data_IF_675738681781
#
_entry.id   IF_675738681781
#
_cell.length_a   1.000
_cell.length_b   1.000
_cell.length_c   1.000
_cell.angle_alpha   90.00
_cell.angle_beta   90.00
_cell.angle_gamma   90.00
#
_symmetry.space_group_name_H-M   'P 1'
#
loop_
_entity.id
_entity.type
_entity.pdbx_description
1 polymer ?
#
# COMPACT_ATOMS: atom_id res chain seq x y z
N UNK A 1 -30.00 10.42 0.42
CA UNK A 1 -29.50 9.51 0.20
C UNK A 1 -28.58 9.94 1.03
N UNK A 2 -27.98 8.71 2.34
CA UNK A 2 -27.19 8.70 2.80
C UNK A 2 -25.70 7.42 2.53
N UNK A 3 -24.94 7.96 2.57
CA UNK A 3 -23.77 6.68 2.22
C UNK A 3 -22.66 7.52 3.18
N UNK A 4 -21.53 6.66 3.22
CA UNK A 4 -20.17 6.00 3.90
C UNK A 4 -19.24 5.08 3.06
N UNK A 5 -18.11 6.13 2.90
CA UNK A 5 -17.18 5.34 1.86
C UNK A 5 -15.89 4.90 2.49
N UNK A 6 -16.22 3.56 2.56
CA UNK A 6 -14.54 2.95 3.69
C UNK A 6 -13.62 2.65 2.41
N UNK A 7 -12.45 2.75 2.78
CA UNK A 7 -11.25 2.69 1.78
C UNK A 7 -10.75 1.26 2.42
N UNK A 8 -10.46 0.14 1.17
CA UNK A 8 -9.73 -0.58 1.86
C UNK A 8 -8.51 -1.13 0.66
N UNK A 9 -7.76 -2.00 0.79
CA UNK A 9 -6.11 -2.34 0.43
C UNK A 9 -5.51 -3.36 1.04
N UNK A 10 -4.91 -4.55 -0.05
CA UNK A 10 -4.21 -5.57 0.61
C UNK A 10 -5.25 -6.41 -0.32
N UNK A 11 -6.38 -6.94 -0.35
CA UNK A 11 -7.34 -7.61 -1.38
C UNK A 11 -7.45 -7.32 -2.67
N UNK A 12 -7.81 -7.71 -3.62
CA UNK A 12 -8.63 -7.64 -5.02
C UNK A 12 -10.28 -8.14 -4.75
N UNK A 13 -10.85 -7.43 -5.60
CA UNK A 13 -12.37 -7.17 -5.38
C UNK A 13 -13.09 -8.69 -5.07
N UNK A 14 -12.65 -9.28 -6.09
CA UNK A 14 -13.51 -10.86 -6.06
C UNK A 14 -13.25 -11.33 -4.67
N UNK A 15 -11.58 -11.33 -4.13
CA UNK A 15 -10.93 -12.02 -2.64
C UNK A 15 -11.85 -11.47 -1.74
N UNK A 16 -12.11 -9.99 -1.61
CA UNK A 16 -12.83 -9.12 -0.39
C UNK A 16 -14.19 -9.60 -0.25
N UNK A 17 -14.89 -9.45 -2.00
CA UNK A 17 -16.33 -9.80 -1.81
C UNK A 17 -16.49 -11.34 -1.21
N UNK A 18 -15.50 -12.22 -1.74
CA UNK A 18 -15.67 -13.47 -0.88
C UNK A 18 -15.44 -13.44 0.57
N UNK A 19 -15.03 -12.82 1.16
CA UNK A 19 -14.19 -12.58 2.58
C UNK A 19 -15.54 -11.95 3.47
N UNK A 20 -16.54 -10.88 2.70
CA UNK A 20 -17.49 -10.46 3.61
C UNK A 20 -18.73 -10.86 2.92
N UNK A 21 -19.31 -11.60 2.34
CA UNK A 21 -19.95 -12.33 1.33
C UNK A 21 -21.27 -12.50 2.47
N UNK A 22 -21.30 -13.19 4.03
CA UNK A 22 -22.01 -13.28 4.44
C UNK A 22 -22.56 -11.97 4.96
N UNK A 23 -21.31 -11.32 5.52
CA UNK A 23 -21.96 -9.95 6.33
C UNK A 23 -22.69 -8.85 5.12
N UNK A 24 -22.31 -8.99 3.48
CA UNK A 24 -22.86 -8.17 2.06
C UNK A 24 -24.12 -8.72 2.56
N UNK A 25 -24.40 -10.28 2.36
CA UNK A 25 -25.86 -10.80 2.15
C UNK A 25 -27.48 -10.20 3.16
N UNK A 26 -26.38 -9.98 4.55
CA UNK A 26 -27.26 -9.43 5.86
C UNK A 26 -27.68 -8.25 5.16
N UNK A 27 -26.87 -7.11 4.66
CA UNK A 27 -27.10 -5.94 4.40
C UNK A 27 -28.40 -5.50 4.00
N UNK A 28 -29.46 -6.06 3.38
CA UNK A 28 -30.58 -6.20 2.62
C UNK A 28 -31.64 -5.90 4.27
N UNK A 29 -31.60 -6.76 5.02
CA UNK A 29 -31.92 -6.83 5.88
C UNK A 29 -32.15 -5.07 6.67
N UNK A 30 -31.28 -4.51 6.87
CA UNK A 30 -30.78 -3.04 7.79
C UNK A 30 -31.27 -2.15 6.58
N UNK A 31 -31.77 -2.54 4.82
CA UNK A 31 -31.77 -1.45 3.94
C UNK A 31 -30.62 -0.66 3.35
N UNK A 32 -29.79 -1.86 3.67
CA UNK A 32 -28.01 -0.59 3.44
C UNK A 32 -27.75 -1.58 1.82
N UNK A 33 -26.64 -1.17 1.09
CA UNK A 33 -26.23 -1.28 -0.20
C UNK A 33 -25.36 -1.18 -0.20
N UNK A 34 -24.54 -2.05 -0.35
CA UNK A 34 -23.03 -1.90 -1.34
C UNK A 34 -22.38 -1.72 -2.14
N UNK A 35 -21.37 -0.77 -2.34
CA UNK A 35 -21.05 -0.80 -4.09
C UNK A 35 -19.53 -0.88 -3.82
N UNK A 36 -18.72 -1.75 -4.81
CA UNK A 36 -17.66 -1.97 -4.87
C UNK A 36 -17.20 -1.63 -5.85
N UNK A 37 -15.87 -0.06 -5.35
CA UNK A 37 -15.60 1.29 -6.45
C UNK A 37 -13.92 0.65 -6.40
N UNK A 38 -13.60 -0.45 -7.93
CA UNK A 38 -11.77 -0.47 -7.56
C UNK A 38 -11.37 0.91 -8.17
N UNK A 39 -9.80 0.96 -7.66
CA UNK A 39 -8.97 2.09 -7.92
C UNK A 39 -7.80 0.85 -8.56
N UNK A 40 -7.10 1.56 -8.97
CA UNK A 40 -5.48 0.76 -8.59
C UNK A 40 -4.78 0.69 -7.06
N UNK A 41 -4.75 -0.35 -6.66
CA UNK A 41 -3.98 -0.85 -5.57
C UNK A 41 -4.69 -0.95 -4.28
N UNK A 42 -6.13 -0.15 -4.15
CA UNK A 42 -7.73 -0.25 -3.36
C UNK A 42 -8.65 -0.95 -3.77
N UNK A 43 -9.73 -0.98 -3.40
CA UNK A 43 -11.51 -1.11 -3.37
C UNK A 43 -12.04 -0.36 -1.99
N UNK A 44 -12.65 0.80 -2.89
CA UNK A 44 -13.76 1.56 -2.12
C UNK A 44 -15.22 0.93 -1.94
N UNK A 45 -15.31 0.62 -0.49
CA UNK A 45 -16.64 -0.02 -0.32
C UNK A 45 -17.55 1.01 0.46
N UNK A 46 -18.14 1.33 -0.85
CA UNK A 46 -20.07 2.70 -0.51
C UNK A 46 -21.09 2.07 0.30
N UNK A 47 -21.46 2.36 1.56
CA UNK A 47 -22.64 1.81 1.90
C UNK A 47 -23.36 2.91 1.60
N UNK A 48 -24.95 2.89 1.22
CA UNK A 48 -25.95 3.89 1.31
C UNK A 48 -27.29 3.24 1.23
N UNK A 49 -27.96 4.06 2.12
CA UNK A 49 -29.55 4.30 2.02
C UNK A 49 -30.26 4.65 1.68
N UNK A 50 -31.65 4.65 2.12
CA UNK A 50 -32.44 5.87 1.62
C UNK A 50 -32.73 6.51 3.05
N UNK A 51 -32.54 8.21 3.04
CA UNK A 51 -32.76 9.11 4.46
C UNK A 51 -34.30 9.20 3.93
N UNK A 52 -35.23 8.70 3.68
CA UNK A 52 -36.64 9.26 3.58
C UNK A 52 -36.82 10.59 4.46
N UNK A 53 -38.12 10.43 5.70
CA UNK A 53 -38.35 11.37 5.96
C UNK A 53 -37.58 11.17 7.65
N UNK A 54 -36.39 10.46 7.84
CA UNK A 54 -35.93 10.12 8.98
C UNK A 54 -34.18 10.12 8.65
N UNK A 55 -33.69 10.76 8.55
CA UNK A 55 -32.24 10.84 8.46
C UNK A 55 -31.48 10.42 9.59
N UNK A 56 -31.37 10.41 10.28
CA UNK A 56 -30.65 10.14 11.73
C UNK A 56 -31.13 8.59 11.64
N UNK A 57 -31.67 8.03 11.26
CA UNK A 57 -31.76 6.60 11.67
C UNK A 57 -31.32 6.13 10.60
N UNK A 58 -31.51 6.59 8.90
CA UNK A 58 -30.73 6.29 8.55
C UNK A 58 -28.69 6.52 8.12
N UNK A 59 -28.32 7.26 9.23
CA UNK A 59 -27.25 7.83 9.46
C UNK A 59 -26.82 6.53 10.41
N UNK A 60 -27.53 6.61 11.27
CA UNK A 60 -27.31 5.28 12.35
C UNK A 60 -27.32 3.61 11.59
N UNK A 61 -27.96 3.28 10.87
CA UNK A 61 -28.46 2.22 9.98
C UNK A 61 -26.85 1.76 9.29
N UNK A 62 -26.44 3.01 8.28
CA UNK A 62 -25.29 2.59 7.88
C UNK A 62 -24.06 2.86 8.96
N UNK A 63 -24.14 3.44 9.75
CA UNK A 63 -22.86 3.38 11.05
C UNK A 63 -22.66 2.12 11.60
N UNK A 64 -24.02 0.99 11.95
CA UNK A 64 -24.01 -0.08 12.39
C UNK A 64 -23.53 -1.23 11.43
N UNK A 65 -23.75 -0.60 10.14
CA UNK A 65 -22.93 -2.00 9.25
C UNK A 65 -21.31 -1.75 8.76
N UNK A 66 -20.87 -0.31 8.94
CA UNK A 66 -19.61 0.13 8.62
C UNK A 66 -18.58 -0.50 10.22
N UNK A 67 -19.34 -0.18 11.29
CA UNK A 67 -18.71 -1.20 12.45
C UNK A 67 -18.62 -2.33 12.47
N UNK A 68 -19.73 -3.07 12.06
CA UNK A 68 -19.89 -4.37 11.64
C UNK A 68 -18.78 -5.05 10.66
N UNK A 69 -18.51 -4.45 10.04
CA UNK A 69 -17.33 -4.23 9.05
C UNK A 69 -16.02 -3.91 9.48
N UNK A 70 -15.39 -2.76 9.98
CA UNK A 70 -14.39 -2.89 10.76
C UNK A 70 -14.01 -4.02 12.05
N UNK A 71 -14.64 -4.65 12.56
CA UNK A 71 -14.47 -5.85 12.54
C UNK A 71 -14.08 -7.06 11.90
N UNK A 72 -14.80 -7.12 10.34
CA UNK A 72 -14.87 -8.05 10.10
C UNK A 72 -13.34 -8.57 9.44
N UNK A 73 -12.54 -6.90 8.88
CA UNK A 73 -11.35 -6.92 8.02
C UNK A 73 -10.96 -5.91 8.37
N UNK A 74 -10.44 -5.30 9.68
CA UNK A 74 -9.56 -4.35 10.63
C UNK A 74 -8.50 -4.25 9.17
N UNK A 75 -7.86 -5.19 8.94
CA UNK A 75 -6.47 -5.25 8.69
C UNK A 75 -6.58 -4.17 7.28
N UNK A 76 -7.88 -5.01 6.72
CA UNK A 76 -7.63 -4.23 5.06
C UNK A 76 -8.27 -2.78 5.09
N UNK A 77 -8.74 -2.45 5.74
CA UNK A 77 -9.41 -0.98 5.89
C UNK A 77 -8.11 0.45 6.70
N UNK A 78 -8.04 1.51 6.01
CA UNK A 78 -6.67 2.05 6.14
C UNK A 78 -7.47 3.46 6.14
N UNK A 79 -8.88 3.69 6.01
CA UNK A 79 -9.45 5.04 6.13
C UNK A 79 -11.18 4.88 5.80
N UNK A 80 -11.80 5.98 5.08
CA UNK A 80 -12.73 6.42 4.83
C UNK A 80 -12.87 7.97 3.94
N UNK A 81 -13.51 7.95 3.20
CA UNK A 81 -14.55 9.05 2.53
C UNK A 81 -13.27 9.50 1.50
N UNK A 82 -12.55 10.62 1.60
CA UNK A 82 -11.57 10.89 0.99
C UNK A 82 -10.26 11.30 1.29
N UNK A 83 -9.99 10.29 2.08
CA UNK A 83 -8.91 9.68 2.87
C UNK A 83 -7.99 9.07 1.74
N UNK A 84 -6.60 9.73 1.46
CA UNK A 84 -5.23 8.63 0.85
C UNK A 84 -4.68 7.84 1.70
N UNK A 85 -3.93 6.99 1.69
CA UNK A 85 -3.42 6.04 2.30
C UNK A 85 -1.83 6.68 2.66
N UNK A 86 -0.72 7.73 1.65
CA UNK A 86 0.30 7.97 2.47
C UNK A 86 -0.31 9.48 3.14
N UNK A 87 -1.79 9.73 2.57
CA UNK A 87 -1.96 10.82 4.50
C UNK A 87 -2.09 9.68 5.36
N UNK A 88 -2.77 9.33 5.78
CA UNK A 88 -2.93 8.10 6.57
C UNK A 88 -0.86 8.05 7.79
N UNK A 89 -0.56 7.75 6.83
CA UNK A 89 1.02 7.10 6.84
C UNK A 89 1.53 8.38 7.49
N UNK A 90 1.73 9.46 6.82
CA UNK A 90 2.10 10.88 7.18
C UNK A 90 1.85 11.26 8.80
N UNK A 91 0.49 11.15 8.51
CA UNK A 91 0.14 11.34 9.97
C UNK A 91 0.59 10.59 11.18
N UNK A 92 0.64 8.92 10.93
CA UNK A 92 1.60 8.16 12.07
C UNK A 92 2.76 8.52 12.05
N UNK A 93 3.64 8.46 10.92
CA UNK A 93 4.83 9.29 10.82
C UNK A 93 5.29 10.21 11.52
N UNK A 94 4.38 11.09 11.47
CA UNK A 94 4.02 12.40 12.09
C UNK A 94 4.04 12.74 14.04
N UNK A 95 2.69 11.92 14.63
CA UNK A 95 2.42 11.62 15.49
C UNK A 95 3.28 10.78 16.38
N UNK A 96 4.11 9.61 15.80
CA UNK A 96 5.66 8.85 16.57
C UNK A 96 6.77 10.08 16.39
N UNK A 97 7.13 11.16 15.65
CA UNK A 97 8.14 11.69 15.33
C UNK A 97 8.71 11.32 14.55
N UNK A 98 8.80 10.05 13.90
CA UNK A 98 9.33 8.72 12.72
C UNK A 98 9.41 9.58 11.59
N UNK A 99 10.64 9.12 10.69
CA UNK A 99 10.91 9.61 9.79
C UNK A 99 11.35 8.28 8.81
N UNK A 100 11.04 8.64 7.14
CA UNK A 100 10.47 7.62 5.98
C UNK A 100 11.93 7.82 5.11
N UNK A 101 12.51 7.12 4.23
CA UNK A 101 13.04 6.91 3.63
C UNK A 101 12.65 5.79 2.73
N UNK A 102 12.98 6.09 1.18
CA UNK A 102 12.34 5.09 0.07
C UNK A 102 13.68 5.21 -0.94
N UNK A 103 13.81 3.66 -1.33
CA UNK A 103 14.61 3.05 -2.87
C UNK A 103 13.84 2.39 -3.54
N UNK A 104 13.91 3.43 -4.61
CA UNK A 104 12.54 2.94 -6.00
C UNK A 104 13.83 2.39 -7.33
N UNK A 105 12.87 1.36 -7.59
CA UNK A 105 13.48 0.88 -8.77
C UNK A 105 12.22 0.83 -9.87
N UNK A 106 11.18 -0.17 -10.02
CA UNK A 106 10.22 -0.45 -10.92
C UNK A 106 9.33 0.87 -10.89
N UNK A 107 9.22 1.47 -9.94
CA UNK A 107 8.38 2.45 -9.49
C UNK A 107 8.67 3.87 -9.75
N UNK A 108 9.93 4.15 -9.87
CA UNK A 108 10.62 5.18 -10.90
C UNK A 108 10.52 6.81 -10.31
N UNK A 109 10.42 6.80 -8.79
CA UNK A 109 9.77 7.61 -8.25
C UNK A 109 8.82 8.20 -7.63
N UNK A 110 7.61 7.19 -8.62
CA UNK A 110 5.85 7.62 -8.18
C UNK A 110 5.49 7.19 -6.78
N UNK A 111 6.37 6.35 -5.79
CA UNK A 111 6.43 6.02 -4.65
C UNK A 111 6.50 7.41 -3.57
N UNK A 112 7.70 8.17 -4.25
CA UNK A 112 8.13 9.33 -3.73
C UNK A 112 7.23 10.22 -3.76
N UNK A 113 6.67 10.66 -5.02
CA UNK A 113 5.72 11.50 -5.47
C UNK A 113 4.49 11.42 -4.77
N UNK A 114 3.65 10.10 -4.40
CA UNK A 114 2.77 9.76 -3.24
C UNK A 114 2.58 10.42 -2.33
N UNK A 115 4.02 10.49 -1.69
CA UNK A 115 4.54 10.82 -0.42
C UNK A 115 4.79 12.31 -0.16
N UNK A 116 5.44 12.92 -1.63
CA UNK A 116 5.64 14.14 -1.70
C UNK A 116 4.01 15.02 -1.71
N UNK A 117 3.15 14.40 -1.75
CA UNK A 117 1.53 14.67 -2.87
C UNK A 117 1.19 15.02 -0.96
N UNK A 118 1.29 15.07 -0.10
CA UNK A 118 0.36 15.49 0.81
C UNK A 118 1.37 16.59 1.72
N UNK A 119 0.33 17.74 1.75
CA UNK A 119 1.46 18.56 2.87
C UNK A 119 1.95 18.37 3.89
N UNK A 120 2.89 18.98 4.28
CA UNK A 120 3.39 19.01 5.27
C UNK A 120 4.67 17.18 5.41
N UNK A 121 4.91 16.85 3.98
CA UNK A 121 5.87 15.53 4.17
C UNK A 121 7.10 15.92 4.27
N UNK A 122 7.57 16.87 4.37
CA UNK A 122 9.05 17.18 4.65
C UNK A 122 9.05 16.77 6.02
N UNK A 123 7.98 16.88 7.50
CA UNK A 123 8.23 16.69 8.91
C UNK A 123 8.04 15.43 9.25
N UNK A 124 8.31 14.84 8.01
CA UNK A 124 8.67 12.62 8.50
C UNK A 124 9.23 12.22 6.87
N UNK A 125 9.44 13.15 5.73
CA UNK A 125 10.21 12.18 4.47
C UNK A 125 11.41 12.71 4.36
N UNK A 126 12.31 11.51 4.51
CA UNK A 126 13.65 12.03 4.20
C UNK A 126 14.04 12.98 3.20
N UNK A 127 13.47 11.38 2.20
CA UNK A 127 14.34 11.58 0.54
C UNK A 127 14.21 10.31 0.16
N UNK A 128 14.10 9.97 -1.56
CA UNK A 128 14.24 8.92 -2.19
C UNK A 128 15.57 8.41 -2.52
N UNK A 129 16.10 7.55 -3.08
CA UNK A 129 17.07 6.80 -4.04
C UNK A 129 16.33 6.15 -5.19
N UNK A 130 16.72 7.03 -6.40
CA UNK A 130 15.44 6.35 -7.69
C UNK A 130 17.30 5.30 -7.59
N UNK A 131 17.21 4.13 -7.37
CA UNK A 131 18.25 3.21 -7.78
C UNK A 131 17.70 2.10 -9.06
N UNK A 132 17.42 3.37 -9.79
CA UNK A 132 16.71 1.86 -11.09
C UNK A 132 17.82 1.26 -11.86
N UNK A 133 19.24 1.47 -11.89
CA UNK A 133 20.35 0.99 -12.72
C UNK A 133 20.85 0.34 -11.19
N UNK A 134 21.75 -0.58 -11.64
CA UNK A 134 22.28 -1.90 -10.85
C UNK A 134 23.43 -1.23 -10.01
N UNK A 135 24.26 -0.14 -10.94
CA UNK A 135 25.23 0.66 -9.77
C UNK A 135 24.62 1.40 -9.15
N UNK A 136 23.58 1.89 -9.51
CA UNK A 136 22.94 2.95 -7.99
C UNK A 136 22.75 2.04 -7.12
N UNK A 137 21.94 1.00 -6.96
CA UNK A 137 21.84 0.09 -6.13
C UNK A 137 23.09 -0.07 -5.18
N UNK A 138 24.36 -0.59 -6.01
CA UNK A 138 25.22 -0.82 -5.28
C UNK A 138 26.40 0.22 -4.80
N UNK A 139 26.39 1.70 -5.41
CA UNK A 139 26.99 2.50 -4.82
C UNK A 139 26.27 3.76 -4.08
N UNK A 140 24.71 3.37 -4.32
CA UNK A 140 24.04 4.12 -2.98
C UNK A 140 23.71 3.57 -1.96
N UNK A 141 23.11 2.77 -1.95
CA UNK A 141 23.07 1.17 -1.56
C UNK A 141 23.13 0.41 -0.93
N UNK A 142 24.74 0.23 -1.16
CA UNK A 142 25.83 -0.73 -0.69
C UNK A 142 25.77 -2.22 -1.13
N UNK A 143 25.18 -2.44 -1.49
CA UNK A 143 24.37 -3.77 -2.53
C UNK A 143 25.88 -4.31 -3.17
N UNK A 144 26.01 -5.73 -2.60
CA UNK A 144 27.59 -6.23 -3.27
C UNK A 144 26.80 -6.76 -4.42
N UNK A 145 27.99 -6.93 -5.71
CA UNK A 145 27.69 -7.22 -7.11
C UNK A 145 27.64 -8.46 -6.83
N UNK A 146 28.06 -9.72 -6.20
CA UNK A 146 27.75 -10.86 -6.08
C UNK A 146 26.37 -11.61 -5.72
N UNK A 147 25.76 -10.74 -5.03
CA UNK A 147 24.56 -10.68 -4.32
C UNK A 147 23.26 -10.26 -5.83
N UNK A 148 23.68 -9.40 -6.95
CA UNK A 148 23.12 -9.18 -7.85
C UNK A 148 22.89 -10.52 -9.05
N UNK A 149 24.69 -10.89 -9.03
CA UNK A 149 24.80 -11.65 -9.80
C UNK A 149 23.84 -13.06 -9.63
N UNK A 150 23.95 -13.42 -8.09
CA UNK A 150 23.78 -14.47 -7.66
C UNK A 150 21.98 -14.82 -7.74
N UNK A 151 21.44 -13.21 -7.43
CA UNK A 151 19.63 -13.60 -6.87
C UNK A 151 18.77 -13.11 -8.43
N UNK A 152 19.50 -12.00 -9.10
CA UNK A 152 19.00 -10.75 -9.71
C UNK A 152 18.53 -10.06 -8.93
N UNK A 153 18.22 -8.28 -9.47
CA UNK A 153 17.78 -7.79 -9.30
C UNK A 153 16.31 -7.52 -8.50
N UNK A 154 15.26 -8.10 -8.81
CA UNK A 154 14.01 -8.38 -8.42
C UNK A 154 14.09 -10.09 -7.76
N UNK A 155 14.28 -9.77 -6.71
CA UNK A 155 14.23 -10.62 -5.23
C UNK A 155 14.67 -10.44 -3.91
N UNK A 156 13.96 -11.17 -3.24
CA UNK A 156 13.75 -11.14 -1.84
C UNK A 156 15.22 -10.79 -0.79
N UNK A 157 16.54 -10.76 -1.24
CA UNK A 157 17.63 -10.67 -0.44
C UNK A 157 18.06 -9.55 -1.20
N UNK A 158 18.09 -8.98 -2.43
CA UNK A 158 18.26 -7.67 -2.98
C UNK A 158 17.62 -6.60 -2.55
N UNK A 159 15.93 -6.89 -2.69
CA UNK A 159 14.60 -5.55 -1.89
C UNK A 159 15.60 -5.39 -0.28
N UNK A 160 15.72 -6.79 0.63
CA UNK A 160 15.92 -6.34 1.46
C UNK A 160 17.23 -5.61 1.74
N UNK A 161 18.31 -5.70 1.05
CA UNK A 161 19.34 -4.58 1.13
C UNK A 161 19.14 -3.39 0.73
N UNK A 162 18.26 -3.20 -0.43
CA UNK A 162 17.85 -1.88 -0.96
C UNK A 162 17.04 -1.42 0.33
N UNK A 163 16.06 -1.54 1.16
CA UNK A 163 15.24 -1.38 2.18
C UNK A 163 16.13 -0.63 3.60
N UNK A 164 17.26 -1.59 3.73
CA UNK A 164 18.19 -1.39 4.32
C UNK A 164 19.39 -0.02 4.77
N UNK A 165 19.79 -0.53 3.06
CA UNK A 165 20.99 0.48 2.61
C UNK A 165 20.53 1.96 2.31
N UNK A 166 19.16 2.18 2.31
CA UNK A 166 18.99 3.62 2.02
C UNK A 166 18.57 4.22 3.33
N UNK A 167 18.02 3.43 4.31
CA UNK A 167 17.69 3.36 5.63
C UNK A 167 18.65 4.31 6.21
N UNK A 168 20.06 3.72 6.25
CA UNK A 168 21.33 3.81 6.60
C UNK A 168 21.61 5.49 6.05
N UNK A 169 21.91 5.10 4.73
CA UNK A 169 22.59 6.14 3.78
C UNK A 169 21.71 7.62 4.04
N UNK A 170 20.08 7.36 3.89
CA UNK A 170 19.48 8.58 4.47
C UNK A 170 19.45 8.58 6.10
N UNK A 171 19.71 8.10 7.36
CA UNK A 171 19.56 7.77 8.24
C UNK A 171 17.87 8.09 9.12
N UNK A 172 16.78 7.07 8.63
CA UNK A 172 15.84 7.50 8.35
C UNK A 172 14.99 6.75 9.53
N UNK A 173 13.93 6.31 10.16
CA UNK A 173 13.66 5.37 11.35
C UNK A 173 12.95 4.18 10.28
N UNK A 174 12.09 4.33 9.54
CA UNK A 174 11.70 3.77 8.30
C UNK A 174 12.41 3.61 6.90
N UNK A 175 12.27 2.62 6.17
CA UNK A 175 12.48 2.76 4.29
C UNK A 175 11.87 1.65 3.94
N UNK A 176 11.20 1.81 2.90
CA UNK A 176 10.45 1.44 1.94
C UNK A 176 11.48 1.18 0.92
N UNK A 177 11.54 -0.11 0.22
CA UNK A 177 12.22 -0.17 -1.08
C UNK A 177 10.85 -1.47 -2.13
N UNK A 178 11.03 -0.98 -3.28
CA UNK A 178 10.75 -1.43 -4.37
C UNK A 178 11.38 -2.08 -5.33
N UNK A 179 11.47 -3.52 -5.86
CA UNK A 179 11.88 -3.74 -7.15
C UNK A 179 11.29 -4.90 -7.74
N UNK A 180 11.08 -4.83 -9.01
CA UNK A 180 9.88 -5.62 -10.11
C UNK A 180 10.49 -5.06 -11.60
N UNK A 181 9.39 -6.06 -12.23
CA UNK A 181 9.47 -6.45 -13.52
C UNK A 181 8.19 -5.40 -13.74
N UNK A 182 7.76 -4.23 -14.27
CA UNK A 182 6.53 -3.73 -14.47
C UNK A 182 6.47 -3.40 -15.76
N UNK A 183 7.00 -4.34 -17.06
CA UNK A 183 6.58 -4.75 -18.31
C UNK A 183 6.95 -3.23 -19.88
N UNK A 184 6.36 -3.83 -20.88
CA UNK A 184 6.00 -4.94 -21.10
C UNK A 184 7.01 -5.83 -20.93
N UNK A 185 8.18 -6.14 -21.22
CA UNK A 185 9.12 -6.56 -21.24
C UNK A 185 10.34 -7.31 -19.65
N UNK A 186 10.94 -7.89 -20.16
CA UNK A 186 11.67 -8.17 -19.08
C UNK A 186 11.05 -9.69 -18.06
N UNK A 187 10.06 -10.07 -18.32
CA UNK A 187 9.31 -11.02 -17.64
C UNK A 187 9.68 -12.50 -18.17
N UNK A 188 10.09 -13.72 -17.02
CA UNK A 188 10.58 -14.75 -17.66
C UNK A 188 8.75 -15.60 -17.03
N UNK A 189 8.57 -16.94 -17.38
CA UNK A 189 7.66 -18.02 -16.53
C UNK A 189 7.99 -17.94 -15.24
N UNK A 190 9.03 -17.94 -14.47
CA UNK A 190 9.49 -18.18 -13.02
C UNK A 190 9.07 -16.21 -12.70
N UNK A 191 9.50 -15.45 -13.13
CA UNK A 191 9.35 -14.22 -12.81
C UNK A 191 8.83 -13.56 -13.99
N UNK A 192 7.02 -13.87 -13.98
CA UNK A 192 6.10 -13.15 -15.23
C UNK A 192 6.65 -11.47 -15.12
N UNK A 193 6.18 -10.38 -15.78
CA UNK A 193 5.80 -9.16 -15.51
C UNK A 193 4.63 -8.96 -14.49
N UNK A 194 4.51 -7.87 -14.20
CA UNK A 194 3.88 -7.54 -12.78
C UNK A 194 4.93 -8.07 -11.66
N UNK A 195 5.86 -8.92 -11.41
CA UNK A 195 6.63 -9.47 -10.38
C UNK A 195 7.11 -8.32 -10.13
N UNK A 196 6.83 -7.97 -8.81
CA UNK A 196 7.39 -6.82 -7.48
C UNK A 196 8.07 -7.52 -6.20
N UNK A 197 8.84 -7.22 -6.18
CA UNK A 197 9.50 -7.32 -4.16
C UNK A 197 9.28 -5.96 -3.50
N UNK A 198 8.76 -5.85 -2.53
CA UNK A 198 8.33 -4.47 -1.71
C UNK A 198 9.02 -5.15 -0.12
N UNK A 199 10.18 -4.00 -0.13
CA UNK A 199 10.39 -3.69 1.94
C UNK A 199 10.08 -3.13 2.25
N UNK A 200 9.74 -3.40 3.75
CA UNK A 200 10.28 -2.09 4.49
C UNK A 200 11.12 -2.70 5.71
N UNK A 201 11.63 -1.81 6.16
CA UNK A 201 12.83 -1.25 7.09
C UNK A 201 12.66 -0.56 8.06
N UNK A 202 12.38 -1.43 9.42
CA UNK A 202 11.39 -0.41 10.74
C UNK A 202 12.48 -0.66 12.05
N UNK A 203 12.25 -0.43 13.20
CA UNK A 203 13.10 -0.95 14.51
C UNK A 203 13.14 -2.26 14.84
N UNK A 204 11.81 -2.97 13.86
CA UNK A 204 11.72 -4.23 14.22
C UNK A 204 12.48 -5.62 13.31
N UNK A 205 13.48 -4.82 12.63
CA UNK A 205 13.55 -5.65 11.49
C UNK A 205 13.41 -5.06 10.05
N UNK A 206 13.43 -6.22 9.16
CA UNK A 206 13.35 -6.12 7.66
C UNK A 206 11.95 -7.11 7.27
N UNK A 207 10.91 -6.45 7.05
CA UNK A 207 10.21 -7.91 6.40
C UNK A 207 9.91 -7.41 4.51
N UNK A 208 10.13 -8.22 3.83
CA UNK A 208 9.64 -8.59 2.41
C UNK A 208 8.61 -9.51 1.84
N UNK A 209 8.07 -8.61 0.77
CA UNK A 209 6.66 -9.44 0.72
C UNK A 209 6.82 -9.54 -1.09
N UNK A 210 6.83 -10.57 -1.76
CA UNK A 210 6.21 -10.87 -3.49
C UNK A 210 5.34 -10.71 -3.57
N UNK A 211 4.64 -10.21 -4.83
CA UNK A 211 3.57 -9.49 -5.74
C UNK A 211 3.60 -9.89 -6.61
N UNK A 212 2.22 -10.32 -7.20
CA UNK A 212 2.09 -10.14 -9.08
C UNK A 212 1.32 -9.44 -9.07
N UNK A 213 1.46 -8.64 -9.83
CA UNK A 213 0.65 -7.13 -10.21
C UNK A 213 -0.29 -7.30 -11.72
N UNK A 214 -1.73 -7.71 -12.11
CA UNK A 214 -1.53 -7.84 -13.20
C UNK A 214 -2.19 -6.16 -13.86
N UNK A 215 -1.92 -5.84 -15.28
CA UNK A 215 -2.27 -5.24 -15.84
C UNK A 215 -1.15 -4.09 -16.69
N UNK A 216 -1.18 -2.78 -17.02
CA UNK A 216 0.05 -1.91 -17.80
C UNK A 216 0.99 -1.88 -17.00
N UNK A 217 2.06 -1.20 -17.76
CA UNK A 217 2.91 -0.44 -17.03
C UNK A 217 2.96 0.23 -15.17
N UNK A 218 1.74 1.35 -15.82
CA UNK A 218 1.69 2.27 -15.18
C UNK A 218 0.46 1.29 -14.10
N UNK A 219 -0.13 0.76 -14.20
CA UNK A 219 -0.85 -0.07 -13.38
C UNK A 219 -0.15 -0.75 -12.21
N UNK A 220 1.24 -1.61 -13.08
CA UNK A 220 1.93 -2.03 -11.88
C UNK A 220 2.96 -1.06 -11.15
N UNK A 221 3.11 0.26 -11.31
CA UNK A 221 3.93 0.94 -10.86
C UNK A 221 2.94 1.70 -9.79
N UNK A 222 1.66 1.82 -10.34
CA UNK A 222 0.58 2.23 -9.23
C UNK A 222 0.18 1.27 -7.76
N UNK A 223 -0.06 0.24 -8.69
CA UNK A 223 -0.12 -0.51 -7.62
C UNK A 223 0.69 -1.30 -6.60
N UNK A 224 2.25 -1.30 -7.02
CA UNK A 224 2.93 -1.29 -5.96
C UNK A 224 3.19 -0.56 -4.93
N UNK A 225 3.34 0.70 -5.82
CA UNK A 225 3.19 1.42 -4.31
C UNK A 225 2.55 1.99 -3.69
N UNK A 226 1.06 1.72 -3.70
CA UNK A 226 0.31 1.53 -2.97
C UNK A 226 0.40 0.35 -2.07
N UNK A 227 0.67 -0.83 -2.96
CA UNK A 227 1.20 -1.96 -1.88
C UNK A 227 2.26 -1.70 -0.77
N UNK A 228 3.26 -0.81 -1.48
CA UNK A 228 4.78 -0.57 -0.62
C UNK A 228 4.04 0.66 0.71
N UNK A 229 3.06 1.11 0.40
CA UNK A 229 2.56 2.07 1.77
C UNK A 229 1.68 1.59 2.33
N UNK A 230 0.46 0.68 1.88
CA UNK A 230 0.33 -0.56 3.00
C UNK A 230 0.99 -1.09 3.53
N UNK A 231 1.76 -1.96 3.43
CA UNK A 231 3.31 -2.63 4.20
C UNK A 231 3.60 -1.86 5.24
N UNK A 232 3.90 -0.71 4.93
CA UNK A 232 4.36 0.24 5.71
C UNK A 232 3.40 0.54 7.02
N UNK A 233 2.17 0.84 6.75
CA UNK A 233 0.75 1.14 7.63
C UNK A 233 1.04 0.06 8.47
N UNK A 234 0.98 -1.38 8.04
CA UNK A 234 0.41 -2.39 8.50
C UNK A 234 1.85 -3.13 9.83
N UNK A 235 3.42 -2.45 8.98
CA UNK A 235 4.12 -2.67 10.80
C UNK A 235 4.41 -1.16 11.42
N UNK A 236 4.02 -0.28 10.76
CA UNK A 236 3.83 1.07 11.72
C UNK A 236 2.38 0.17 12.68
N UNK A 237 1.13 -0.30 12.38
CA UNK A 237 0.43 -0.56 13.27
C UNK A 237 0.63 -1.72 14.64
N UNK A 238 2.22 -2.28 14.26
CA UNK A 238 2.42 -3.20 14.94
C UNK A 238 3.40 -2.93 16.06
N UNK A 239 3.97 -1.56 15.58
CA UNK A 239 5.73 -0.96 16.51
C UNK A 239 4.79 -0.27 17.57
#
# INVERSE_FOLDING_TARGET
IVHRTILTTGLGESHLAERIKDWEAALSDDEVRLAYLPSPGMVKLRLSTYAGKAPDEAHARVARQAEALYRLIPELIFGEGAQRLEGVIGAKLKERGATLALAESCTGGYLGHLVTSVPGSSAYFIGSVVSYANAVKMEELGIPSDMLELNGAVSEPVVKKMATGVKQALRSDWALATSGIAGPDGGTEEKPVGTVWIAVAGPNGVRAVKSIFPGSRDLVIRRSSIAALDLLRRELDRS
#
